data_IF_082692103069
#
_entry.id   IF_082692103069
#
_cell.length_a   1.000
_cell.length_b   1.000
_cell.length_c   1.000
_cell.angle_alpha   90.00
_cell.angle_beta   90.00
_cell.angle_gamma   90.00
#
_symmetry.space_group_name_H-M   'P 1'
#
loop_
_entity.id
_entity.type
_entity.pdbx_description
1 polymer ?
#
# COMPACT_ATOMS: atom_id res chain seq x y z
N UNK A 1 -0.92 30.16 10.84
CA UNK A 1 0.24 28.80 11.11
C UNK A 1 -0.31 28.32 12.66
N UNK A 2 -1.11 27.79 12.49
CA UNK A 2 -1.51 27.06 13.90
C UNK A 2 -2.20 25.69 13.53
N UNK A 3 -1.81 24.63 14.04
CA UNK A 3 -2.70 22.76 13.68
C UNK A 3 -4.41 23.19 13.64
N UNK A 4 -4.78 23.85 14.05
CA UNK A 4 -6.50 24.05 13.84
C UNK A 4 -6.68 24.75 12.33
N UNK A 5 -5.84 25.63 12.23
CA UNK A 5 -6.10 26.07 10.96
C UNK A 5 -5.45 25.45 9.74
N UNK A 6 -4.78 24.63 10.14
CA UNK A 6 -4.06 23.58 9.07
C UNK A 6 -5.17 22.27 8.72
N UNK A 7 -6.10 22.24 9.76
CA UNK A 7 -6.89 21.05 9.50
C UNK A 7 -8.31 22.00 9.14
N UNK A 8 -8.21 23.06 9.43
CA UNK A 8 -9.27 23.69 8.66
C UNK A 8 -9.47 23.34 6.62
N UNK A 9 -7.59 23.88 6.64
CA UNK A 9 -7.30 23.68 5.15
C UNK A 9 -7.30 22.10 4.62
N UNK A 10 -7.27 21.31 5.45
CA UNK A 10 -7.40 19.61 5.41
C UNK A 10 -8.93 19.38 4.77
N UNK A 11 -9.63 20.03 5.51
CA UNK A 11 -10.68 19.99 5.28
C UNK A 11 -11.55 20.32 4.05
N UNK A 12 -10.76 20.96 3.20
CA UNK A 12 -11.19 21.75 2.09
C UNK A 12 -10.34 21.05 1.04
N UNK A 13 -8.74 20.95 0.73
CA UNK A 13 -7.86 20.79 -0.22
C UNK A 13 -7.85 19.41 -0.13
N UNK A 14 -7.99 18.53 1.28
CA UNK A 14 -7.16 17.44 1.46
C UNK A 14 -5.73 17.42 1.79
N UNK A 15 -5.14 18.65 1.65
CA UNK A 15 -3.93 18.73 2.25
C UNK A 15 -3.40 19.22 3.84
N UNK A 16 -2.58 18.17 4.28
CA UNK A 16 -2.21 18.71 5.66
C UNK A 16 -0.92 19.54 5.71
N UNK A 17 -1.25 20.67 5.44
CA UNK A 17 0.17 21.96 5.09
C UNK A 17 0.42 22.40 6.30
N UNK A 18 1.89 21.96 6.89
CA UNK A 18 2.74 22.75 7.90
C UNK A 18 4.16 23.03 7.34
N UNK A 19 4.30 24.37 7.94
CA UNK A 19 5.63 25.85 7.44
C UNK A 19 6.68 24.31 7.56
N UNK A 20 7.90 24.56 6.30
CA UNK A 20 8.56 24.10 6.22
C UNK A 20 8.53 22.43 5.85
N UNK A 21 7.06 21.72 5.64
CA UNK A 21 7.42 20.64 5.41
C UNK A 21 7.34 19.48 3.61
N UNK A 22 6.88 21.20 3.40
CA UNK A 22 6.64 20.82 2.14
C UNK A 22 8.30 21.33 1.14
N UNK A 23 8.91 20.49 1.66
CA UNK A 23 10.34 20.34 1.31
C UNK A 23 11.11 19.04 0.16
N UNK A 24 11.52 19.07 -0.62
CA UNK A 24 12.34 18.05 -1.52
C UNK A 24 13.42 17.44 -1.26
N UNK A 25 14.75 18.12 0.41
CA UNK A 25 15.34 17.94 0.86
C UNK A 25 15.42 16.51 1.05
N UNK A 26 16.14 15.71 0.15
CA UNK A 26 16.24 14.39 0.50
C UNK A 26 15.64 13.30 -0.19
N UNK A 27 14.70 14.00 -1.07
CA UNK A 27 14.05 12.73 -2.38
C UNK A 27 15.47 12.23 -2.82
N UNK A 28 15.34 11.01 -3.77
CA UNK A 28 15.43 11.10 -4.68
C UNK A 28 14.94 10.37 -6.14
N UNK A 29 16.26 10.23 -6.99
CA UNK A 29 15.61 9.41 -8.79
C UNK A 29 17.11 8.64 -9.28
N UNK A 30 16.16 7.78 -9.51
CA UNK A 30 17.10 6.90 -10.28
C UNK A 30 17.20 6.94 -11.97
N UNK A 31 17.92 6.87 -12.94
CA UNK A 31 17.57 7.00 -14.56
C UNK A 31 18.60 5.59 -14.51
N UNK A 32 17.69 4.94 -15.74
CA UNK A 32 18.54 3.83 -15.88
C UNK A 32 19.42 4.37 -17.54
N UNK A 33 20.31 3.84 -17.84
CA UNK A 33 21.39 4.18 -18.83
C UNK A 33 21.74 3.08 -19.09
N UNK A 34 22.27 2.98 -20.57
CA UNK A 34 23.28 1.57 -21.64
C UNK A 34 23.85 2.10 -22.31
N UNK A 35 24.95 1.66 -22.04
CA UNK A 35 25.92 2.19 -22.88
C UNK A 35 26.46 0.87 -24.09
N UNK A 36 26.79 0.87 -25.10
CA UNK A 36 26.70 0.51 -26.60
C UNK A 36 28.37 0.72 -27.10
N UNK A 37 29.43 -0.31 -26.30
CA UNK A 37 30.65 -0.14 -27.11
C UNK A 37 30.82 -0.70 -28.72
N UNK A 38 31.12 0.17 -29.38
CA UNK A 38 30.91 -0.51 -31.27
C UNK A 38 32.24 -0.31 -31.51
N UNK A 39 33.03 -1.19 -32.01
CA UNK A 39 34.26 -1.26 -32.75
C UNK A 39 34.36 0.21 -33.52
N UNK A 40 33.18 -0.15 -34.50
CA UNK A 40 33.20 1.58 -35.49
C UNK A 40 31.67 1.85 -35.19
N UNK A 41 30.95 2.60 -36.77
CA UNK A 41 29.84 2.93 -36.64
C UNK A 41 28.85 1.75 -36.84
N UNK A 42 28.25 1.88 -36.02
CA UNK A 42 27.19 0.51 -35.91
C UNK A 42 26.25 0.75 -37.30
N UNK A 43 25.69 -0.02 -38.23
CA UNK A 43 24.57 -0.38 -38.91
C UNK A 43 23.07 0.74 -38.73
N UNK A 44 22.34 1.32 -39.27
CA UNK A 44 21.19 1.47 -38.88
C UNK A 44 20.34 0.38 -38.41
N UNK A 45 20.56 -0.66 -38.79
CA UNK A 45 19.93 -1.66 -38.03
C UNK A 45 20.55 -2.30 -36.82
N UNK A 46 22.03 -2.05 -36.79
CA UNK A 46 22.03 -2.34 -34.99
C UNK A 46 21.96 -1.14 -34.42
N UNK A 47 21.95 -0.21 -34.75
CA UNK A 47 21.58 1.14 -33.70
C UNK A 47 19.75 0.74 -33.66
N UNK A 48 19.00 0.33 -34.34
CA UNK A 48 17.79 0.56 -34.17
C UNK A 48 17.70 -1.06 -33.47
N UNK A 49 18.44 -2.01 -32.90
CA UNK A 49 17.82 -2.97 -31.80
C UNK A 49 18.29 -2.18 -30.67
N UNK A 50 19.41 -1.62 -30.22
CA UNK A 50 19.96 -1.19 -29.67
C UNK A 50 18.95 0.11 -28.94
N UNK A 51 18.32 0.78 -29.65
CA UNK A 51 17.33 1.87 -29.22
C UNK A 51 16.06 0.90 -28.54
N UNK A 52 15.96 -0.06 -29.50
CA UNK A 52 14.56 -0.54 -28.83
C UNK A 52 14.96 -1.67 -27.30
N UNK A 53 15.67 -2.02 -27.53
CA UNK A 53 16.70 -2.65 -25.73
C UNK A 53 16.33 -1.43 -25.05
N UNK A 54 17.44 -0.23 -25.37
CA UNK A 54 17.07 1.17 -24.06
C UNK A 54 15.23 1.08 -23.65
N UNK A 55 14.63 1.14 -24.54
CA UNK A 55 13.23 1.49 -24.52
C UNK A 55 12.72 0.38 -23.74
N UNK A 56 12.51 -1.05 -23.74
CA UNK A 56 11.92 -2.06 -23.22
C UNK A 56 13.72 -3.25 -23.47
N UNK A 57 13.80 -3.11 -22.09
CA UNK A 57 14.79 -4.08 -21.39
C UNK A 57 14.00 -5.00 -21.32
N UNK A 58 15.04 -6.51 -21.92
CA UNK A 58 14.28 -7.84 -22.08
C UNK A 58 14.32 -8.72 -20.28
N UNK A 59 13.49 -9.01 -20.07
CA UNK A 59 13.57 -9.82 -18.37
C UNK A 59 13.10 -11.11 -18.96
N UNK A 60 13.94 -11.79 -18.38
CA UNK A 60 13.51 -13.16 -17.74
C UNK A 60 12.47 -13.23 -16.78
N UNK A 61 11.30 -13.96 -16.44
CA UNK A 61 10.48 -14.35 -15.38
C UNK A 61 10.08 -15.17 -15.06
N UNK A 62 9.77 -15.99 -14.43
CA UNK A 62 9.40 -17.17 -13.79
C UNK A 62 7.63 -17.24 -13.94
N UNK A 63 6.97 -18.02 -14.72
CA UNK A 63 5.74 -18.33 -14.94
C UNK A 63 4.98 -18.03 -13.25
N UNK A 64 3.34 -17.44 -13.68
CA UNK A 64 2.71 -17.30 -12.44
C UNK A 64 2.23 -18.36 -11.39
N UNK A 65 1.89 -19.72 -12.31
CA UNK A 65 2.10 -21.09 -11.39
C UNK A 65 3.05 -21.48 -10.58
N UNK A 66 4.68 -21.27 -11.22
CA UNK A 66 5.55 -21.17 -10.35
C UNK A 66 5.76 -20.13 -8.56
N UNK A 67 5.31 -19.09 -9.26
CA UNK A 67 5.11 -18.05 -8.19
C UNK A 67 4.43 -18.35 -7.41
N UNK A 68 3.14 -18.46 -7.45
CA UNK A 68 1.87 -19.46 -6.70
C UNK A 68 2.59 -20.57 -5.56
N UNK A 69 3.01 -21.41 -5.95
CA UNK A 69 3.95 -22.69 -6.01
C UNK A 69 5.09 -22.26 -4.89
N UNK A 70 5.47 -21.28 -4.48
CA UNK A 70 6.53 -20.72 -3.98
C UNK A 70 5.66 -20.26 -2.73
N UNK A 71 4.76 -19.86 -2.56
CA UNK A 71 4.02 -19.42 -1.55
C UNK A 71 4.83 -18.10 -0.46
N UNK A 72 5.46 -17.43 -1.42
CA UNK A 72 6.14 -16.00 -0.60
C UNK A 72 4.67 -14.73 -1.14
N UNK A 73 5.08 -14.25 -0.20
CA UNK A 73 4.40 -12.71 -0.12
C UNK A 73 2.40 -13.11 -0.18
N UNK A 74 2.44 -13.41 1.29
CA UNK A 74 0.99 -14.21 1.62
C UNK A 74 0.42 -15.44 0.99
N UNK A 75 0.51 -16.51 1.62
CA UNK A 75 0.71 -17.54 1.00
C UNK A 75 -1.15 -17.62 1.04
N UNK A 76 -1.53 -17.91 0.08
CA UNK A 76 -3.13 -17.76 -0.43
C UNK A 76 -3.72 -16.88 -0.93
N UNK A 77 -3.06 -15.49 -0.67
CA UNK A 77 -3.59 -14.03 -0.53
C UNK A 77 -3.93 -14.15 -2.60
N UNK A 78 -2.94 -14.79 -3.26
CA UNK A 78 -3.17 -14.70 -4.54
C UNK A 78 -3.46 -15.92 -5.50
N UNK A 79 -3.75 -16.18 -6.74
CA UNK A 79 -4.10 -17.67 -7.13
C UNK A 79 -4.04 -16.93 -9.49
N UNK A 80 -3.77 -18.15 -10.08
CA UNK A 80 -3.71 -17.68 -11.08
C UNK A 80 -5.25 -17.13 -11.58
N UNK A 81 -5.38 -16.16 -12.58
CA UNK A 81 -6.83 -15.39 -12.78
C UNK A 81 -7.72 -16.98 -13.23
N UNK A 82 -9.00 -16.85 -12.54
CA UNK A 82 -10.20 -17.71 -12.84
C UNK A 82 -11.39 -17.07 -13.35
N UNK A 83 -11.65 -17.46 -14.94
CA UNK A 83 -12.53 -17.22 -15.41
C UNK A 83 -13.77 -18.41 -15.52
N UNK A 84 -13.51 -19.20 -14.43
CA UNK A 84 -14.62 -20.50 -14.90
C UNK A 84 -15.82 -20.25 -14.44
N UNK A 85 -16.42 -19.37 -13.75
CA UNK A 85 -17.40 -19.23 -13.75
C UNK A 85 -18.02 -17.53 -14.38
N UNK A 86 -19.33 -17.37 -14.34
CA UNK A 86 -19.61 -16.02 -14.57
C UNK A 86 -19.33 -15.03 -13.80
N UNK A 87 -19.43 -14.89 -12.32
CA UNK A 87 -19.39 -14.23 -11.10
C UNK A 87 -17.41 -14.32 -11.25
N UNK A 88 -16.86 -15.20 -10.94
CA UNK A 88 -15.26 -15.12 -11.35
C UNK A 88 -15.14 -14.04 -12.46
N UNK A 89 -15.39 -14.55 -13.64
CA UNK A 89 -14.98 -13.75 -14.91
C UNK A 89 -15.60 -11.89 -15.02
N UNK A 90 -16.69 -11.82 -14.56
CA UNK A 90 -16.80 -10.37 -14.22
C UNK A 90 -16.11 -9.63 -12.96
N UNK A 91 -15.59 -10.03 -12.11
CA UNK A 91 -13.94 -9.62 -11.57
C UNK A 91 -13.22 -9.56 -12.24
N UNK A 92 -13.18 -10.54 -13.17
CA UNK A 92 -11.52 -10.21 -13.36
C UNK A 92 -11.61 -9.39 -14.71
N UNK A 93 -12.98 -9.06 -15.63
CA UNK A 93 -13.26 -8.21 -16.33
C UNK A 93 -13.02 -6.67 -15.90
N UNK A 94 -13.27 -6.32 -14.27
CA UNK A 94 -13.02 -5.30 -13.78
C UNK A 94 -11.94 -4.94 -13.54
N UNK A 95 -10.94 -5.93 -12.58
CA UNK A 95 -9.63 -5.66 -12.83
C UNK A 95 -9.01 -5.63 -14.24
N UNK A 96 -9.06 -6.13 -15.58
CA UNK A 96 -8.47 -5.80 -16.30
C UNK A 96 -8.94 -4.17 -17.04
N UNK A 97 -10.23 -4.07 -16.78
CA UNK A 97 -11.19 -2.97 -16.99
C UNK A 97 -10.45 -1.48 -16.28
N UNK A 98 -10.20 -1.65 -15.29
CA UNK A 98 -8.99 -0.83 -13.95
C UNK A 98 -7.72 -0.88 -14.48
N UNK A 99 -7.05 -1.64 -14.72
CA UNK A 99 -5.86 -1.91 -15.08
C UNK A 99 -5.48 -0.70 -16.58
N UNK A 100 -6.25 -1.46 -17.27
CA UNK A 100 -6.31 -0.94 -18.36
C UNK A 100 -6.76 0.71 -18.45
N UNK A 101 -7.83 1.03 -18.16
CA UNK A 101 -7.68 2.44 -17.47
C UNK A 101 -6.56 3.98 -16.99
N UNK A 102 -6.08 2.76 -16.13
CA UNK A 102 -4.87 3.36 -15.29
C UNK A 102 -3.91 3.91 -16.41
N UNK A 103 -3.41 2.87 -17.65
CA UNK A 103 -2.13 2.72 -17.93
C UNK A 103 -2.42 3.56 -18.85
N UNK A 104 -4.12 3.86 -20.16
CA UNK A 104 -4.33 4.39 -20.44
C UNK A 104 -4.09 6.15 -19.82
N UNK A 105 -4.60 6.63 -18.84
CA UNK A 105 -4.19 7.69 -18.18
C UNK A 105 -3.40 8.74 -18.12
N UNK A 106 -2.10 7.34 -18.19
CA UNK A 106 -0.45 8.30 -18.59
C UNK A 106 -0.47 8.73 -19.37
N UNK A 107 -0.94 8.11 -20.75
CA UNK A 107 -0.74 8.53 -22.21
C UNK A 107 -0.98 9.66 -22.23
N UNK A 108 -2.72 9.81 -21.95
CA UNK A 108 -3.87 10.77 -21.95
C UNK A 108 -3.48 12.38 -21.06
N UNK A 109 -3.05 11.69 -19.79
CA UNK A 109 -2.96 13.05 -18.87
C UNK A 109 -1.31 13.59 -18.60
N UNK A 110 -0.35 12.57 -19.83
CA UNK A 110 0.87 13.11 -19.73
C UNK A 110 1.73 12.83 -18.24
N UNK A 111 1.75 12.05 -17.67
CA UNK A 111 2.07 11.60 -16.23
C UNK A 111 3.43 11.31 -16.54
N UNK A 112 4.25 12.26 -17.21
CA UNK A 112 5.72 11.88 -17.80
C UNK A 112 5.92 12.80 -17.35
N UNK A 113 7.33 13.02 -17.09
CA UNK A 113 8.26 14.03 -16.00
C UNK A 113 9.68 13.45 -15.87
N UNK A 114 10.97 14.21 -15.43
CA UNK A 114 11.85 13.78 -14.41
C UNK A 114 11.98 13.57 -12.97
N UNK A 115 10.31 14.01 -12.58
CA UNK A 115 9.90 14.13 -11.04
C UNK A 115 9.35 12.86 -11.10
N UNK A 116 8.27 13.02 -11.62
CA UNK A 116 6.60 12.38 -12.19
C UNK A 116 6.33 11.10 -12.69
N UNK A 117 7.16 10.75 -13.62
CA UNK A 117 7.13 9.46 -14.42
C UNK A 117 6.81 8.39 -13.80
N UNK A 118 6.24 7.78 -13.44
CA UNK A 118 5.72 6.20 -12.36
C UNK A 118 4.84 6.42 -12.05
N UNK A 119 4.18 7.54 -11.11
CA UNK A 119 3.45 7.79 -10.04
C UNK A 119 1.77 8.19 -11.18
N UNK A 120 0.92 8.20 -10.73
CA UNK A 120 -0.74 8.18 -10.65
C UNK A 120 -1.28 9.54 -9.57
N UNK A 121 -2.84 9.93 -10.05
CA UNK A 121 -3.34 11.07 -9.63
C UNK A 121 -4.40 10.10 -8.91
N UNK A 122 -4.61 10.65 -7.75
CA UNK A 122 -5.88 10.12 -6.36
C UNK A 122 -7.47 10.28 -6.83
N UNK A 123 -7.44 11.27 -7.20
CA UNK A 123 -8.87 11.75 -7.60
C UNK A 123 -9.26 12.60 -8.70
N UNK A 124 -10.59 12.06 -9.51
CA UNK A 124 -11.10 12.71 -9.95
C UNK A 124 -11.49 14.31 -10.02
N UNK A 125 -11.99 15.12 -11.06
CA UNK A 125 -12.52 16.20 -11.49
C UNK A 125 -13.70 15.71 -12.10
N UNK A 126 -14.80 16.20 -11.70
CA UNK A 126 -16.15 15.67 -13.02
C UNK A 126 -16.09 17.00 -13.41
N UNK A 127 -16.01 17.98 -13.36
CA UNK A 127 -16.40 19.08 -14.00
C UNK A 127 -15.11 19.73 -14.85
N UNK A 128 -14.23 19.56 -14.81
CA UNK A 128 -13.34 19.65 -15.40
C UNK A 128 -12.75 18.77 -16.36
N UNK A 129 -12.93 17.40 -15.94
CA UNK A 129 -12.61 16.22 -16.72
C UNK A 129 -11.55 16.28 -16.81
N UNK A 130 -10.76 15.73 -15.56
CA UNK A 130 -9.34 15.98 -15.24
C UNK A 130 -9.01 14.78 -13.88
N UNK A 131 -7.93 14.84 -13.66
CA UNK A 131 -7.35 14.56 -12.21
C UNK A 131 -7.28 15.61 -11.74
N UNK A 132 -7.60 16.15 -9.97
CA UNK A 132 -7.30 16.92 -9.68
C UNK A 132 -5.52 17.40 -9.14
N UNK A 133 -5.25 17.60 -9.98
CA UNK A 133 -3.61 17.70 -10.00
C UNK A 133 -3.16 19.58 -9.07
N UNK A 134 -4.38 20.07 -8.50
CA UNK A 134 -3.96 21.21 -8.45
C UNK A 134 -4.78 21.70 -6.82
N UNK A 135 -5.31 20.51 -6.14
CA UNK A 135 -6.28 20.68 -5.17
C UNK A 135 -5.55 19.61 -4.04
N UNK A 136 -4.76 19.98 -3.67
CA UNK A 136 -3.94 19.69 -2.26
C UNK A 136 -3.62 17.80 -2.73
N UNK A 137 -4.76 17.41 -1.53
CA UNK A 137 -4.25 15.95 -1.37
C UNK A 137 -5.06 15.38 -2.43
N UNK A 138 -5.51 15.75 -4.04
CA UNK A 138 -6.24 14.99 -4.47
C UNK A 138 -5.37 14.69 -5.78
N UNK A 139 -4.37 15.45 -6.01
CA UNK A 139 -3.54 15.54 -6.99
C UNK A 139 -2.71 14.21 -7.23
N UNK A 140 -1.10 14.03 -6.74
CA UNK A 140 -0.29 12.66 -7.23
C UNK A 140 -0.54 11.84 -5.81
N UNK A 141 -0.34 10.61 -6.19
CA UNK A 141 -1.37 9.02 -5.22
C UNK A 141 -0.21 9.16 -3.98
N UNK A 142 0.87 8.95 -4.66
CA UNK A 142 2.53 8.47 -3.74
C UNK A 142 2.14 7.70 -2.82
N UNK A 143 1.67 6.12 -3.45
CA UNK A 143 1.07 5.08 -2.87
C UNK A 143 0.06 5.01 -1.58
N UNK A 144 -0.77 5.56 -1.73
CA UNK A 144 -1.98 6.18 -1.05
C UNK A 144 -2.94 4.84 -0.84
N UNK A 145 -3.44 4.06 -0.03
CA UNK A 145 -3.92 3.00 -0.56
C UNK A 145 -3.41 1.89 -0.74
N UNK A 146 -1.98 1.48 -0.89
CA UNK A 146 -1.23 0.56 -1.49
C UNK A 146 -1.56 -0.10 -3.69
N UNK A 147 -1.69 1.00 -3.91
CA UNK A 147 -1.51 0.97 -5.72
C UNK A 147 -0.47 -0.12 -5.91
N UNK A 148 0.63 -0.30 -5.41
CA UNK A 148 1.59 -0.98 -5.39
C UNK A 148 1.65 -2.03 -4.79
N UNK A 149 0.74 -2.59 -4.42
CA UNK A 149 0.06 -4.01 -3.96
C UNK A 149 -0.79 -4.82 -4.67
N UNK A 150 -1.81 -3.56 -5.28
CA UNK A 150 -2.49 -4.35 -6.31
C UNK A 150 -2.02 -4.58 -7.57
N UNK A 151 -1.02 -3.82 -8.06
CA UNK A 151 -0.27 -3.88 -9.34
C UNK A 151 0.31 -5.13 -9.48
N UNK A 152 1.39 -5.20 -8.04
CA UNK A 152 2.27 -6.08 -7.61
C UNK A 152 1.24 -7.61 -8.01
N UNK A 153 0.69 -7.84 -7.00
CA UNK A 153 -0.07 -9.17 -6.38
C UNK A 153 -1.02 -8.81 -8.77
N UNK A 154 -1.38 -8.31 -9.10
CA UNK A 154 -1.99 -8.02 -10.56
C UNK A 154 -0.79 -8.45 -11.07
N UNK A 155 0.71 -8.67 -11.28
CA UNK A 155 1.85 -8.87 -12.09
C UNK A 155 1.72 -10.35 -11.37
N UNK A 156 2.01 -10.59 -10.26
CA UNK A 156 2.16 -11.87 -9.79
C UNK A 156 0.95 -13.47 -10.16
N UNK A 157 -0.13 -13.15 -10.33
CA UNK A 157 -1.47 -13.78 -10.85
C UNK A 157 -0.64 -14.08 -12.11
N UNK A 158 -1.02 -12.92 -13.18
CA UNK A 158 -1.08 -12.83 -14.73
C UNK A 158 0.09 -13.07 -15.45
N UNK A 159 1.40 -12.81 -14.48
CA UNK A 159 2.66 -13.04 -15.64
C UNK A 159 2.52 -11.76 -16.99
N UNK A 160 1.98 -11.04 -16.68
CA UNK A 160 1.19 -9.84 -18.07
C UNK A 160 2.20 -9.03 -17.98
N UNK A 161 3.29 -8.51 -18.94
CA UNK A 161 4.84 -7.79 -19.41
C UNK A 161 3.95 -6.50 -19.15
N UNK A 162 2.63 -6.18 -19.42
CA UNK A 162 2.46 -4.82 -19.25
C UNK A 162 2.32 -3.91 -18.20
N UNK A 163 1.16 -5.10 -17.04
CA UNK A 163 1.49 -4.76 -15.75
C UNK A 163 2.71 -4.74 -15.16
N UNK A 164 3.93 -5.82 -15.42
CA UNK A 164 5.19 -5.39 -14.53
C UNK A 164 5.96 -4.22 -14.64
N UNK A 165 6.00 -3.87 -16.29
CA UNK A 165 6.33 -2.50 -16.52
C UNK A 165 5.68 -1.29 -15.94
N UNK A 166 4.29 -1.08 -15.64
CA UNK A 166 3.41 -0.03 -14.96
C UNK A 166 4.09 -0.17 -12.99
N UNK A 167 4.13 -1.36 -12.93
CA UNK A 167 4.54 -1.47 -11.36
C UNK A 167 5.81 -1.09 -11.12
N UNK A 168 6.70 -1.78 -11.94
CA UNK A 168 8.06 -1.18 -12.37
C UNK A 168 8.17 0.06 -12.12
N UNK A 169 7.72 0.90 -13.03
CA UNK A 169 7.56 2.60 -13.25
C UNK A 169 7.07 3.26 -11.94
N UNK A 170 6.25 2.53 -10.72
CA UNK A 170 5.68 3.00 -9.58
C UNK A 170 6.75 2.83 -8.82
N UNK A 171 7.62 1.70 -8.33
CA UNK A 171 7.89 1.08 -7.97
C UNK A 171 9.30 1.95 -7.34
N UNK A 172 9.76 2.50 -8.84
CA UNK A 172 10.75 3.48 -8.91
C UNK A 172 10.74 4.80 -8.99
N UNK A 173 9.61 5.16 -8.79
CA UNK A 173 8.77 6.60 -8.88
C UNK A 173 8.98 6.16 -6.77
N UNK A 174 7.69 5.95 -6.61
CA UNK A 174 7.15 5.57 -4.96
C UNK A 174 8.57 5.55 -4.33
N UNK A 175 9.59 4.40 -4.42
CA UNK A 175 10.56 4.35 -3.75
C UNK A 175 11.32 5.16 -3.76
N UNK A 176 11.70 5.96 -4.46
CA UNK A 176 12.60 6.97 -4.80
C UNK A 176 12.05 8.74 -4.13
N UNK A 177 11.40 9.34 -5.20
CA UNK A 177 10.74 10.32 -5.56
C UNK A 177 9.65 11.02 -3.75
N UNK A 178 9.07 9.64 -4.00
CA UNK A 178 8.11 10.44 -2.60
C UNK A 178 8.73 9.94 -1.29
N UNK A 179 9.69 9.22 -0.75
CA UNK A 179 10.28 8.91 0.60
C UNK A 179 11.85 9.62 0.00
N UNK A 180 12.28 10.14 1.65
CA UNK A 180 13.30 10.64 2.07
C UNK A 180 14.30 10.11 2.56
N UNK A 181 15.40 9.70 2.27
CA UNK A 181 16.90 9.29 1.99
C UNK A 181 17.80 9.88 3.10
N UNK A 182 17.44 10.96 2.91
CA UNK A 182 18.56 11.54 4.38
C UNK A 182 17.51 12.61 5.04
N UNK A 183 19.06 13.15 6.05
CA UNK A 183 18.37 14.14 6.61
C UNK A 183 17.27 13.61 8.08
N UNK A 184 16.69 14.28 8.58
CA UNK A 184 15.97 13.83 9.96
C UNK A 184 14.73 13.34 9.49
N UNK A 185 13.87 13.33 8.40
CA UNK A 185 12.70 12.10 8.06
C UNK A 185 13.40 11.53 6.92
N UNK A 186 14.60 10.81 7.04
CA UNK A 186 15.19 9.88 6.25
C UNK A 186 14.34 8.42 6.85
N UNK A 187 13.56 8.06 6.12
CA UNK A 187 13.19 6.11 5.55
C UNK A 187 11.38 7.11 5.79
N UNK A 188 11.00 8.26 5.86
CA UNK A 188 9.32 8.47 5.85
C UNK A 188 9.15 8.59 4.50
N UNK A 189 8.07 8.27 4.05
CA UNK A 189 7.73 8.92 3.05
C UNK A 189 6.69 10.01 2.74
N UNK A 190 6.15 10.91 2.11
CA UNK A 190 5.29 12.07 1.93
C UNK A 190 3.39 11.64 1.83
N UNK A 191 2.91 11.99 2.49
CA UNK A 191 1.10 11.61 1.64
C UNK A 191 1.05 12.24 0.33
N UNK A 192 0.58 11.87 -0.49
CA UNK A 192 -0.27 12.56 -1.09
C UNK A 192 -0.44 13.69 -1.59
N UNK A 193 -0.39 14.25 -2.81
CA UNK A 193 -0.53 16.30 -2.90
C UNK A 193 -0.37 16.54 -3.78
N UNK A 194 -0.22 17.80 -4.33
CA UNK A 194 0.16 18.61 -5.50
C UNK A 194 1.39 18.53 -6.09
N UNK A 195 2.74 18.41 -5.13
CA UNK A 195 3.87 17.76 -5.09
C UNK A 195 3.98 16.45 -4.34
N UNK A 196 4.38 15.58 -4.78
CA UNK A 196 4.97 14.54 -4.08
C UNK A 196 5.86 14.69 -2.90
N UNK A 197 6.37 16.07 -2.24
CA UNK A 197 6.81 15.91 -1.00
C UNK A 197 6.34 17.42 -0.40
N UNK A 198 4.74 17.81 -1.00
CA UNK A 198 4.25 19.06 -0.30
C UNK A 198 3.84 18.83 1.01
N UNK A 199 2.89 17.57 1.42
CA UNK A 199 2.25 17.56 2.33
C UNK A 199 3.19 17.09 3.69
N UNK A 200 2.76 17.55 4.93
CA UNK A 200 2.87 17.60 5.96
C UNK A 200 3.07 16.21 6.52
N UNK A 201 1.87 15.27 6.61
CA UNK A 201 2.15 13.94 6.71
C UNK A 201 3.29 13.04 6.47
N UNK A 202 4.51 13.23 7.05
CA UNK A 202 5.98 12.32 6.34
C UNK A 202 5.60 11.08 7.27
N UNK A 203 5.14 9.51 6.79
CA UNK A 203 4.68 8.66 7.34
C UNK A 203 5.46 7.08 7.05
N UNK A 204 5.48 6.40 7.41
CA UNK A 204 6.21 5.16 7.11
C UNK A 204 5.15 4.24 6.12
N UNK A 205 3.93 4.32 6.26
CA UNK A 205 2.81 3.71 5.13
C UNK A 205 3.27 4.39 3.95
N UNK A 206 4.22 5.34 4.02
CA UNK A 206 4.31 6.09 2.01
C UNK A 206 5.99 5.00 1.82
N UNK A 207 6.75 4.89 2.73
CA UNK A 207 8.02 4.52 2.62
C UNK A 207 7.99 2.60 3.06
N UNK A 208 7.15 2.39 2.90
CA UNK A 208 6.49 1.10 3.24
C UNK A 208 7.85 0.16 2.47
N UNK A 209 8.57 -0.96 2.64
CA UNK A 209 9.25 -1.61 2.27
C UNK A 209 8.34 -3.22 1.12
N UNK A 210 7.18 -2.56 2.07
CA UNK A 210 6.44 -4.23 1.11
C UNK A 210 6.14 -3.52 -0.52
N UNK A 211 5.85 -2.37 -0.53
CA UNK A 211 5.51 -2.10 -1.83
C UNK A 211 7.18 -2.05 -2.66
N UNK A 212 8.46 -2.55 -2.41
CA UNK A 212 9.28 -2.56 -3.38
C UNK A 212 9.99 -4.12 -3.60
N UNK A 213 9.51 -5.21 -2.37
CA UNK A 213 9.89 -6.39 -2.23
C UNK A 213 9.61 -7.02 -3.44
N UNK A 214 8.47 -7.26 -3.54
CA UNK A 214 7.66 -7.76 -4.78
C UNK A 214 8.90 -7.58 -6.27
N UNK A 215 9.38 -6.14 -6.75
CA UNK A 215 10.59 -5.45 -7.47
C UNK A 215 11.74 -6.31 -7.41
N UNK A 216 12.35 -6.10 -6.45
CA UNK A 216 13.44 -6.99 -5.88
C UNK A 216 13.59 -8.32 -5.84
N UNK A 217 12.59 -9.11 -5.52
CA UNK A 217 12.75 -10.45 -5.37
C UNK A 217 12.45 -10.73 -6.38
N UNK A 218 12.20 -10.50 -7.66
CA UNK A 218 11.54 -10.65 -9.10
C UNK A 218 13.30 -10.46 -9.95
N UNK A 219 13.73 -9.27 -9.57
CA UNK A 219 14.76 -8.73 -10.38
C UNK A 219 16.24 -8.68 -10.23
N UNK A 220 16.09 -9.40 -8.55
CA UNK A 220 17.71 -8.75 -7.55
C UNK A 220 18.13 -7.10 -7.68
N UNK A 221 17.45 -6.17 -8.11
CA UNK A 221 17.89 -4.69 -8.17
C UNK A 221 19.02 -4.27 -6.83
N UNK A 222 19.82 -4.15 -7.04
CA UNK A 222 20.90 -3.62 -5.96
C UNK A 222 20.24 -2.23 -5.58
N UNK A 223 20.03 -1.39 -6.52
CA UNK A 223 19.43 -0.26 -5.63
C UNK A 223 18.11 -0.12 -5.37
N UNK A 224 17.15 -0.66 -5.50
CA UNK A 224 16.21 -1.11 -4.47
C UNK A 224 16.49 -1.90 -3.63
N UNK A 225 17.04 -2.77 -3.48
CA UNK A 225 18.30 -3.13 -2.34
C UNK A 225 18.64 -2.16 -0.98
N UNK A 226 19.21 -1.27 -1.75
CA UNK A 226 19.55 -0.53 -1.08
C UNK A 226 18.72 0.57 -0.41
N UNK A 227 17.49 0.83 -1.24
CA UNK A 227 16.40 1.42 -0.51
C UNK A 227 15.39 0.98 1.34
N UNK A 228 15.66 -0.29 0.46
CA UNK A 228 15.14 -1.14 1.69
C UNK A 228 15.74 -1.40 2.81
N UNK A 229 16.84 -1.22 2.73
CA UNK A 229 18.01 -1.48 3.63
C UNK A 229 18.13 -0.34 4.63
N UNK A 230 18.11 0.80 3.82
CA UNK A 230 18.16 2.47 4.88
C UNK A 230 16.80 2.70 5.45
N UNK A 231 15.74 2.04 5.35
CA UNK A 231 14.63 1.96 6.14
C UNK A 231 14.27 0.89 7.16
N UNK A 232 15.26 0.07 7.33
CA UNK A 232 15.66 -0.66 8.68
C UNK A 232 15.51 -0.21 10.22
N UNK A 233 16.18 1.07 9.97
CA UNK A 233 16.11 1.82 10.91
C UNK A 233 15.05 3.35 11.15
N UNK A 234 14.33 3.01 10.22
CA UNK A 234 13.51 3.82 10.55
C UNK A 234 12.35 4.10 11.26
N UNK A 235 12.47 3.58 12.55
CA UNK A 235 11.84 3.77 13.63
C UNK A 235 12.51 4.85 14.67
N UNK A 236 13.73 4.74 14.22
CA UNK A 236 14.38 6.23 14.79
C UNK A 236 13.67 7.80 14.60
N UNK A 237 12.89 7.53 13.43
CA UNK A 237 12.12 8.82 13.22
C UNK A 237 11.12 9.59 13.70
N UNK A 238 10.44 7.91 15.04
CA UNK A 238 9.80 8.72 16.00
C UNK A 238 10.12 10.14 17.01
N UNK A 239 11.89 9.80 17.02
CA UNK A 239 11.98 10.23 17.64
C UNK A 239 12.21 12.07 17.79
N UNK A 240 11.84 12.36 16.35
CA UNK A 240 12.02 13.13 15.74
C UNK A 240 10.79 14.15 15.07
N UNK A 241 9.45 13.09 14.81
CA UNK A 241 8.26 13.26 14.12
C UNK A 241 6.97 12.52 14.76
N UNK A 242 6.26 13.37 15.73
CA UNK A 242 5.39 12.26 15.68
C UNK A 242 4.42 12.25 14.51
N UNK A 243 3.57 11.46 13.61
CA UNK A 243 2.51 11.86 12.76
C UNK A 243 1.71 11.82 13.53
N UNK A 244 0.63 11.66 14.39
CA UNK A 244 -0.61 12.00 14.81
C UNK A 244 -0.25 13.83 15.93
N UNK A 245 0.55 14.44 15.59
CA UNK A 245 1.10 15.82 16.77
C UNK A 245 -0.31 16.73 16.43
N UNK A 246 -1.04 16.73 15.16
CA UNK A 246 -2.08 17.61 14.85
C UNK A 246 -3.55 16.78 15.79
N UNK A 247 -3.46 15.87 15.99
CA UNK A 247 -5.18 15.12 16.28
C UNK A 247 -4.89 14.71 18.04
N UNK A 248 -3.66 14.46 18.22
CA UNK A 248 -3.29 14.13 19.96
C UNK A 248 -3.82 15.33 20.35
N UNK A 249 -4.34 14.18 21.58
CA UNK A 249 -5.12 15.14 22.72
C UNK A 249 -4.71 15.15 23.91
N UNK A 250 -3.37 14.56 24.37
CA UNK A 250 -2.64 14.43 25.23
C UNK A 250 -1.47 15.08 24.79
N UNK A 251 -0.37 15.59 25.92
CA UNK A 251 0.42 15.90 26.15
C UNK A 251 1.95 14.90 25.90
N UNK A 252 2.28 14.83 24.51
CA UNK A 252 3.43 13.89 24.02
C UNK A 252 4.69 14.77 23.59
N UNK A 253 5.41 13.67 24.55
CA UNK A 253 7.06 14.27 23.98
C UNK A 253 7.77 13.38 23.64
N UNK A 254 8.53 12.45 22.13
CA UNK A 254 8.97 11.82 22.34
C UNK A 254 10.24 10.98 23.45
N UNK A 255 10.43 9.76 23.53
CA UNK A 255 11.20 9.24 24.89
C UNK A 255 11.51 7.92 23.79
N UNK A 256 12.87 8.32 23.96
CA UNK A 256 13.51 6.72 23.04
C UNK A 256 12.92 5.39 23.76
N UNK A 257 12.65 5.40 25.10
CA UNK A 257 12.09 3.80 25.49
C UNK A 257 10.60 3.70 25.72
N UNK A 258 9.89 5.02 24.96
CA UNK A 258 8.51 4.97 25.14
C UNK A 258 7.80 5.79 23.42
N UNK A 259 8.01 5.32 22.54
CA UNK A 259 7.84 6.03 21.18
C UNK A 259 6.25 5.48 20.91
N UNK A 260 5.52 6.35 20.62
CA UNK A 260 4.18 6.29 20.33
C UNK A 260 4.08 5.47 18.72
N UNK A 261 3.53 4.79 18.80
CA UNK A 261 3.51 3.98 17.24
C UNK A 261 2.23 3.37 17.00
N UNK A 262 1.56 3.32 16.09
CA UNK A 262 0.70 2.76 15.62
C UNK A 262 0.56 1.46 15.08
N UNK A 263 0.08 -0.01 15.54
CA UNK A 263 -0.37 -1.22 15.36
C UNK A 263 -0.48 -1.05 13.38
N UNK A 264 -1.39 -0.32 13.06
CA UNK A 264 -1.87 -0.21 11.68
C UNK A 264 -0.71 0.59 10.69
N UNK A 265 -0.48 1.56 10.18
CA UNK A 265 -0.30 2.52 9.26
C UNK A 265 1.77 2.48 9.55
N UNK A 266 2.14 2.43 11.25
CA UNK A 266 3.05 2.73 11.19
C UNK A 266 4.00 1.47 11.38
N UNK A 267 3.56 0.76 12.33
CA UNK A 267 3.89 -0.71 12.57
C UNK A 267 3.78 -1.54 11.07
N UNK A 268 2.97 -1.64 10.17
CA UNK A 268 3.48 -2.26 8.95
C UNK A 268 4.35 -1.85 8.16
N UNK A 269 4.84 -0.59 7.81
CA UNK A 269 6.07 0.00 7.46
C UNK A 269 7.32 -0.30 8.32
N UNK A 270 7.23 -0.49 9.14
CA UNK A 270 8.28 -0.92 10.10
C UNK A 270 8.69 -2.15 9.99
N UNK A 271 7.81 -3.19 10.17
CA UNK A 271 8.17 -4.66 10.49
C UNK A 271 8.13 -4.95 8.96
N UNK A 272 7.60 -4.51 7.87
CA UNK A 272 7.92 -4.66 6.45
C UNK A 272 9.76 -4.32 6.22
N UNK A 273 10.27 -3.57 6.79
CA UNK A 273 11.76 -3.18 6.92
C UNK A 273 12.60 -4.29 7.37
N UNK A 274 12.51 -4.55 8.86
CA UNK A 274 12.41 -5.32 9.75
C UNK A 274 12.65 -7.00 8.65
N UNK A 275 11.32 -7.58 8.24
CA UNK A 275 11.02 -8.91 7.79
C UNK A 275 12.18 -9.05 6.87
N UNK A 276 11.89 -7.79 5.29
CA UNK A 276 12.68 -8.06 4.36
C UNK A 276 14.47 -8.29 4.50
N UNK A 277 14.76 -7.02 5.53
CA UNK A 277 16.46 -7.30 6.27
C UNK A 277 16.74 -9.10 6.96
N UNK A 278 15.92 -9.77 7.28
CA UNK A 278 15.94 -10.63 7.85
C UNK A 278 16.00 -11.81 6.83
N UNK A 279 15.06 -11.54 6.11
CA UNK A 279 14.75 -12.41 4.50
C UNK A 279 15.87 -12.50 4.14
N UNK A 280 16.34 -10.99 3.58
CA UNK A 280 17.62 -10.77 2.75
C UNK A 280 18.93 -11.17 3.39
N UNK A 281 19.15 -11.50 4.97
CA UNK A 281 20.43 -11.89 5.69
C UNK A 281 21.31 -11.25 5.79
N UNK A 282 20.64 -8.89 5.22
CA UNK A 282 21.40 -8.48 4.94
C UNK A 282 21.90 -7.93 6.29
N UNK A 283 22.98 -6.60 6.51
CA UNK A 283 24.18 -6.49 7.28
C UNK A 283 23.43 -6.39 9.26
N UNK A 284 21.72 -6.22 9.27
CA UNK A 284 21.10 -6.32 10.54
C UNK A 284 20.17 -6.63 10.84
N UNK A 285 20.13 -7.90 10.12
CA UNK A 285 19.04 -9.02 10.11
C UNK A 285 18.99 -9.89 11.49
N UNK A 286 20.12 -9.57 12.36
CA UNK A 286 19.79 -10.21 13.82
C UNK A 286 19.11 -8.98 14.39
N UNK A 287 19.33 -7.76 14.32
CA UNK A 287 18.37 -6.61 14.74
C UNK A 287 17.19 -6.45 14.43
N UNK A 288 16.66 -6.55 12.84
CA UNK A 288 15.73 -6.84 12.35
C UNK A 288 14.47 -8.06 12.70
N UNK A 289 15.00 -8.71 12.89
CA UNK A 289 14.51 -10.29 13.55
C UNK A 289 14.19 -10.63 14.44
N UNK A 290 14.97 -9.88 15.39
CA UNK A 290 14.79 -9.49 17.28
C UNK A 290 13.22 -8.46 16.80
N UNK A 291 13.86 -7.32 16.56
CA UNK A 291 12.23 -6.44 16.37
C UNK A 291 11.15 -7.34 15.96
N UNK A 292 10.98 -7.77 14.68
CA UNK A 292 9.81 -8.54 14.21
C UNK A 292 9.24 -9.46 15.38
N UNK A 293 9.72 -10.30 15.96
CA UNK A 293 9.73 -11.05 17.07
C UNK A 293 8.81 -10.73 18.06
N UNK A 294 9.91 -9.76 18.59
CA UNK A 294 9.23 -8.90 19.85
C UNK A 294 7.88 -7.72 20.02
N UNK A 295 8.25 -7.42 18.72
CA UNK A 295 7.03 -6.61 18.06
C UNK A 295 5.57 -7.45 18.29
N UNK A 296 5.81 -8.85 17.47
CA UNK A 296 4.73 -9.58 17.10
C UNK A 296 4.23 -10.06 18.55
N UNK A 297 5.15 -10.37 19.32
CA UNK A 297 4.89 -10.73 21.46
C UNK A 297 4.21 -9.76 21.83
N UNK A 298 4.66 -8.87 21.80
CA UNK A 298 4.07 -7.70 22.59
C UNK A 298 2.65 -6.69 22.42
N UNK A 299 2.41 -7.02 20.56
CA UNK A 299 1.45 -6.47 20.16
C UNK A 299 0.16 -7.73 20.84
N UNK A 300 0.50 -9.12 20.50
CA UNK A 300 -0.59 -10.34 21.01
C UNK A 300 -0.56 -10.53 22.32
N UNK A 301 0.08 -9.87 22.96
CA UNK A 301 0.52 -9.75 24.96
C UNK A 301 -0.81 -7.96 25.25
N UNK A 302 -1.04 -6.90 24.53
CA UNK A 302 -1.56 -6.21 24.62
C UNK A 302 -3.20 -6.69 24.60
N UNK A 303 -3.77 -5.76 25.79
CA UNK A 303 -5.45 -6.47 26.09
C UNK A 303 -6.45 -6.20 24.94
N UNK A 304 -6.02 -5.62 24.43
CA UNK A 304 -6.93 -5.76 22.80
C UNK A 304 -6.73 -6.01 21.16
N UNK A 305 -5.34 -6.58 22.07
CA UNK A 305 -3.87 -6.86 20.98
C UNK A 305 -4.22 -5.76 19.68
N UNK A 306 -4.90 -5.83 18.41
CA UNK A 306 -4.00 -4.99 17.14
C UNK A 306 -5.59 -3.72 17.21
N UNK A 307 -6.43 -4.30 18.21
CA UNK A 307 -8.06 -3.48 18.71
C UNK A 307 -6.81 -2.23 19.42
N UNK A 308 -6.43 -2.46 19.97
CA UNK A 308 -5.35 -1.84 20.90
C UNK A 308 -5.20 -0.01 20.65
N UNK A 309 -4.74 -0.05 18.51
CA UNK A 309 -4.71 0.95 18.23
C UNK A 309 -3.07 1.29 18.23
N UNK A 310 -2.33 1.79 19.13
CA UNK A 310 -0.85 2.13 19.46
C UNK A 310 -0.42 1.55 20.58
N UNK A 311 0.85 1.57 20.77
CA UNK A 311 1.90 1.24 21.86
C UNK A 311 2.67 2.20 21.66
N UNK A 312 3.32 2.01 23.30
CA UNK A 312 4.50 2.81 23.79
C UNK A 312 5.98 1.68 23.54
N UNK A 313 6.57 1.87 22.29
CA UNK A 313 8.10 1.63 21.96
C UNK A 313 9.12 1.60 22.22
N UNK A 314 9.83 0.90 23.02
CA UNK A 314 11.11 1.06 23.31
C UNK A 314 11.67 0.73 22.15
N UNK A 315 12.87 1.73 21.44
CA UNK A 315 13.66 1.76 20.44
C UNK A 315 14.62 0.71 20.62
N UNK A 316 15.36 1.09 22.08
CA UNK A 316 16.88 -0.34 22.33
C UNK A 316 16.05 -1.63 22.16
N UNK A 317 15.26 -1.82 22.91
CA UNK A 317 14.42 -3.55 23.21
C UNK A 317 14.17 -3.95 22.10
N UNK A 318 13.21 -3.03 21.46
CA UNK A 318 12.53 -3.35 20.08
C UNK A 318 11.23 -3.64 20.96
N UNK A 319 10.44 -3.73 21.93
CA UNK A 319 9.45 -4.00 22.23
C UNK A 319 8.45 -3.11 23.29
N UNK A 320 7.43 -3.26 22.59
CA UNK A 320 5.98 -2.41 22.93
C UNK A 320 5.47 -2.77 24.91
N UNK A 321 5.70 -1.46 25.41
CA UNK A 321 5.33 -1.73 26.77
C UNK A 321 3.46 -2.29 26.86
N UNK A 322 3.29 -3.19 27.96
CA UNK A 322 1.70 -3.89 27.68
C UNK A 322 1.14 -2.45 28.50
N UNK A 323 -0.02 -2.58 27.90
CA UNK A 323 -1.11 -1.33 28.44
C UNK A 323 -1.73 -2.34 29.91
N UNK A 324 -1.71 -1.36 30.70
CA UNK A 324 -2.42 -1.53 32.20
C UNK A 324 -4.29 -1.77 31.75
N UNK A 325 -4.28 -1.21 30.59
CA UNK A 325 -6.06 -1.28 30.27
C UNK A 325 -6.25 -1.15 28.74
N UNK A 326 -7.35 -1.61 28.65
CA UNK A 326 -7.87 -2.15 27.45
C UNK A 326 -8.82 -0.93 26.74
N UNK A 327 -8.04 -0.55 25.77
CA UNK A 327 -8.44 0.06 24.95
C UNK A 327 -9.30 -0.08 23.54
N UNK A 328 -9.60 0.97 22.73
CA UNK A 328 -10.46 0.42 21.73
C UNK A 328 -9.82 1.90 20.49
N UNK A 329 -8.93 1.49 19.68
CA UNK A 329 -7.92 2.72 18.91
C UNK A 329 -8.04 2.02 17.27
N UNK A 330 -9.43 2.12 17.11
CA UNK A 330 -9.36 1.21 15.42
C UNK A 330 -9.63 2.51 14.59
N UNK A 331 -8.63 2.45 13.46
CA UNK A 331 -8.64 3.13 12.74
C UNK A 331 -8.91 2.76 10.63
N UNK A 332 -9.94 2.97 9.91
CA UNK A 332 -10.14 2.42 8.71
C UNK A 332 -8.53 2.38 8.08
N UNK A 333 -7.46 3.22 8.11
CA UNK A 333 -6.38 3.04 7.43
C UNK A 333 -5.98 2.09 8.18
N UNK A 334 -5.99 1.37 9.25
CA UNK A 334 -4.84 0.15 9.84
C UNK A 334 -4.39 -0.94 8.45
N UNK A 335 -5.44 -1.38 8.27
CA UNK A 335 -5.10 -2.89 7.32
C UNK A 335 -4.92 -2.67 6.08
N UNK A 336 -4.71 -1.58 5.47
CA UNK A 336 -5.01 -0.77 3.54
C UNK A 336 -3.71 -0.41 3.15
N UNK A 337 -2.53 -0.55 4.02
CA UNK A 337 -1.60 -0.04 3.94
C UNK A 337 -0.04 -1.21 3.99
N UNK A 338 -0.70 -2.59 3.60
CA UNK A 338 -0.11 -3.71 3.76
C UNK A 338 0.33 -4.66 4.75
N UNK A 339 -0.74 -3.88 5.89
CA UNK A 339 -0.87 -4.83 7.18
C UNK A 339 -1.05 -6.58 6.88
N UNK A 340 -2.33 -6.41 6.15
CA UNK A 340 -2.90 -7.89 5.91
C UNK A 340 -2.23 -9.05 5.44
N UNK A 341 -1.44 -8.26 3.89
CA UNK A 341 -0.26 -8.76 3.71
C UNK A 341 0.69 -9.60 4.60
N UNK A 342 1.53 -8.65 5.00
CA UNK A 342 2.51 -8.56 6.13
C UNK A 342 2.26 -9.52 7.38
N UNK A 343 0.85 -9.72 8.13
CA UNK A 343 0.37 -10.49 8.76
C UNK A 343 -0.08 -11.45 8.27
N UNK A 344 -0.26 -11.89 7.29
CA UNK A 344 -0.25 -13.28 6.78
C UNK A 344 0.95 -14.36 6.69
N UNK A 345 2.26 -13.16 5.58
CA UNK A 345 3.04 -13.91 5.68
C UNK A 345 4.32 -13.86 7.24
N UNK A 346 4.12 -13.30 7.84
CA UNK A 346 4.69 -13.52 9.36
C UNK A 346 3.43 -14.34 10.21
N UNK A 347 2.28 -15.12 10.25
CA UNK A 347 1.63 -16.40 10.48
C UNK A 347 2.07 -17.70 9.68
N UNK A 348 2.78 -17.49 8.16
CA UNK A 348 3.27 -18.37 7.63
C UNK A 348 4.56 -18.74 8.14
N UNK A 349 5.49 -17.96 8.37
CA UNK A 349 6.73 -18.03 8.83
C UNK A 349 7.01 -17.79 10.05
N UNK A 350 6.39 -17.74 11.15
CA UNK A 350 6.87 -17.70 12.72
C UNK A 350 5.78 -18.69 13.43
N UNK A 351 6.20 -19.32 14.09
CA UNK A 351 5.24 -20.06 15.19
C UNK A 351 4.84 -19.31 16.40
N UNK A 352 3.99 -18.16 16.09
CA UNK A 352 3.30 -17.84 17.54
C UNK A 352 1.50 -17.39 17.57
N UNK A 353 1.14 -18.23 18.26
CA UNK A 353 -0.57 -18.93 18.11
C UNK A 353 -0.90 -17.50 18.63
N UNK A 354 -0.52 -17.16 19.85
CA UNK A 354 -0.89 -15.61 20.45
C UNK A 354 -1.19 -14.61 19.00
N UNK A 355 -0.13 -14.39 18.57
CA UNK A 355 -0.42 -13.24 17.38
C UNK A 355 -1.34 -13.38 16.70
N UNK A 356 -1.32 -15.05 15.80
CA UNK A 356 -2.57 -15.39 15.16
C UNK A 356 -3.94 -15.00 15.66
N UNK A 357 -4.15 -15.47 16.87
CA UNK A 357 -5.09 -15.08 17.80
C UNK A 357 -5.89 -13.61 17.54
N UNK A 358 -4.58 -12.78 18.45
CA UNK A 358 -5.32 -11.66 18.33
C UNK A 358 -5.25 -11.08 16.99
N UNK A 359 -4.63 -11.40 16.05
CA UNK A 359 -5.32 -10.79 14.32
C UNK A 359 -5.86 -11.22 13.41
N UNK A 360 -6.63 -12.63 13.80
CA UNK A 360 -7.63 -12.86 13.29
C UNK A 360 -8.98 -12.65 14.40
N UNK A 361 -8.59 -12.08 15.29
CA UNK A 361 -9.59 -11.38 15.97
C UNK A 361 -10.21 -9.94 15.60
N UNK A 362 -9.44 -9.34 15.35
CA UNK A 362 -8.65 -8.06 14.65
C UNK A 362 -9.63 -7.86 13.12
N UNK A 363 -9.32 -8.90 12.53
CA UNK A 363 -10.22 -9.46 11.11
C UNK A 363 -11.89 -9.45 11.04
N UNK A 364 -12.23 -10.53 12.31
CA UNK A 364 -13.30 -10.95 12.74
C UNK A 364 -14.04 -9.72 13.06
N UNK A 365 -13.52 -9.01 13.51
CA UNK A 365 -14.26 -8.15 14.06
C UNK A 365 -14.12 -6.39 13.12
N UNK A 366 -13.41 -6.37 12.60
CA UNK A 366 -13.19 -4.77 11.86
C UNK A 366 -14.95 -4.51 10.90
N UNK A 367 -15.30 -5.69 10.49
CA UNK A 367 -16.83 -5.58 9.77
C UNK A 367 -17.91 -6.09 10.65
N UNK A 368 -17.57 -6.57 12.11
CA UNK A 368 -18.60 -6.88 12.73
C UNK A 368 -19.82 -5.04 12.95
N UNK A 369 -20.78 -6.04 13.60
CA UNK A 369 -21.47 -5.14 13.39
C UNK A 369 -21.18 -4.31 15.23
N UNK A 370 -21.66 -2.60 15.65
CA UNK A 370 -21.28 -2.17 16.29
C UNK A 370 -21.82 -2.92 18.01
N UNK A 371 -22.64 -3.75 17.47
CA UNK A 371 -23.11 -4.54 18.41
C UNK A 371 -22.62 -5.74 18.84
N UNK A 372 -21.67 -6.39 17.79
CA UNK A 372 -20.58 -7.30 18.42
C UNK A 372 -19.54 -6.74 18.71
N UNK A 373 -18.73 -5.93 18.25
CA UNK A 373 -17.63 -5.14 18.53
C UNK A 373 -18.07 -4.67 20.01
N UNK A 374 -18.96 -4.43 20.61
CA UNK A 374 -19.37 -3.48 21.86
C UNK A 374 -19.42 -5.01 23.08
N UNK A 375 -20.04 -5.96 22.44
CA UNK A 375 -19.83 -7.33 23.40
C UNK A 375 -18.76 -8.21 23.50
N UNK A 376 -18.15 -7.91 22.87
CA UNK A 376 -16.08 -8.34 22.46
C UNK A 376 -15.10 -7.04 23.11
N UNK A 377 -15.15 -5.87 22.92
CA UNK A 377 -14.85 -5.00 23.28
C UNK A 377 -14.57 -3.94 24.12
N UNK A 378 -16.23 -3.70 24.64
CA UNK A 378 -16.87 -3.12 25.82
C UNK A 378 -17.03 -2.00 25.24
N UNK A 379 -16.62 -1.57 23.49
CA UNK A 379 -17.11 -0.63 22.86
C UNK A 379 -17.31 -0.63 21.27
N UNK A 380 -17.56 0.26 20.72
CA UNK A 380 -17.29 -0.11 19.02
C UNK A 380 -16.60 0.56 18.55
N UNK A 381 -16.48 0.33 17.34
CA UNK A 381 -15.09 1.05 16.57
C UNK A 381 -15.24 2.18 16.03
N UNK A 382 -16.75 3.34 16.35
CA UNK A 382 -16.92 4.20 16.30
C UNK A 382 -17.24 4.28 14.78
N UNK A 383 -17.15 5.36 13.98
CA UNK A 383 -17.60 5.09 12.08
C UNK A 383 -16.75 4.76 11.40
N UNK A 384 -16.41 3.49 10.81
CA UNK A 384 -15.32 2.83 10.03
C UNK A 384 -16.00 3.23 8.46
N UNK A 385 -14.53 3.02 7.86
CA UNK A 385 -14.77 3.01 6.39
C UNK A 385 -14.11 1.68 5.73
N UNK A 386 -14.04 1.61 4.18
CA UNK A 386 -13.34 1.04 3.28
C UNK A 386 -13.70 -0.51 3.53
N UNK A 387 -14.80 -1.05 3.78
CA UNK A 387 -15.32 -1.70 3.74
C UNK A 387 -15.30 -2.92 2.69
N UNK A 388 -15.31 -2.27 2.07
CA UNK A 388 -15.15 -3.43 0.44
C UNK A 388 -13.55 -3.59 0.26
N UNK A 389 -12.66 -2.68 0.18
CA UNK A 389 -10.87 -3.14 0.83
C UNK A 389 -10.95 -3.94 1.62
N UNK A 390 -12.02 -4.32 3.05
CA UNK A 390 -11.51 -4.55 4.24
C UNK A 390 -12.16 -6.28 4.45
N UNK A 391 -12.77 -5.92 3.06
CA UNK A 391 -14.08 -7.61 2.90
C UNK A 391 -12.30 -8.97 3.20
N UNK A 392 -11.48 -8.79 2.49
CA UNK A 392 -10.31 -9.42 2.73
C UNK A 392 -9.79 -9.78 4.37
N UNK A 393 -9.96 -9.04 4.86
CA UNK A 393 -9.86 -9.45 6.19
C UNK A 393 -10.69 -10.84 7.03
N UNK A 394 -12.42 -10.14 6.43
CA UNK A 394 -12.73 -11.13 6.31
C UNK A 394 -12.84 -12.46 5.95
N UNK A 395 -12.48 -12.60 4.54
CA UNK A 395 -12.06 -13.91 3.84
C UNK A 395 -11.13 -14.64 4.48
N UNK A 396 -9.84 -13.74 4.88
CA UNK A 396 -8.25 -14.66 5.52
C UNK A 396 -8.90 -15.09 7.03
N UNK A 397 -9.60 -14.18 7.77
CA UNK A 397 -10.07 -15.08 9.07
C UNK A 397 -10.80 -15.85 8.95
N UNK A 398 -11.94 -15.98 7.85
CA UNK A 398 -12.75 -17.15 7.69
C UNK A 398 -12.10 -18.83 6.89
N UNK A 399 -11.15 -18.42 6.39
CA UNK A 399 -10.44 -19.98 5.72
C UNK A 399 -9.45 -20.18 6.95
N UNK A 400 -8.98 -19.40 7.52
CA UNK A 400 -8.59 -19.54 8.97
C UNK A 400 -9.05 -20.21 9.99
N UNK A 401 -10.36 -19.71 9.76
CA UNK A 401 -10.80 -20.44 11.35
C UNK A 401 -12.24 -21.23 10.78
N UNK A 402 -12.30 -21.28 9.66
CA UNK A 402 -13.35 -22.52 8.74
C UNK A 402 -15.14 -21.51 9.17
N UNK A 403 -14.46 -20.51 9.05
CA UNK A 403 -15.99 -19.67 9.31
C UNK A 403 -17.06 -19.26 8.45
N UNK A 404 -17.87 -20.30 7.69
CA UNK A 404 -18.91 -19.91 7.08
C UNK A 404 -19.68 -18.67 6.96
N UNK A 405 -20.07 -17.78 8.29
CA UNK A 405 -20.21 -16.53 8.50
C UNK A 405 -19.76 -15.82 7.80
N UNK A 406 -18.53 -16.18 7.99
CA UNK A 406 -17.23 -14.78 7.84
C UNK A 406 -17.12 -14.53 6.13
N UNK A 407 -17.11 -15.81 5.72
CA UNK A 407 -17.52 -16.30 4.33
C UNK A 407 -17.79 -15.45 3.40
N UNK A 408 -19.12 -15.69 3.73
CA UNK A 408 -20.56 -14.73 3.44
C UNK A 408 -20.43 -13.58 3.75
N UNK A 409 -19.97 -12.97 4.63
CA UNK A 409 -19.65 -11.81 5.12
C UNK A 409 -18.44 -10.93 3.84
N UNK A 410 -17.67 -11.61 4.09
CA UNK A 410 -16.62 -11.20 2.93
C UNK A 410 -17.02 -11.27 1.24
N UNK A 411 -18.52 -11.61 0.94
CA UNK A 411 -18.57 -11.42 -0.24
C UNK A 411 -19.47 -10.30 -0.35
N UNK A 412 -20.30 -10.37 0.77
CA UNK A 412 -21.39 -9.49 1.08
C UNK A 412 -20.87 -8.01 1.69
N UNK A 413 -19.88 -7.83 1.75
CA UNK A 413 -19.33 -6.76 2.35
C UNK A 413 -18.07 -6.25 0.70
N UNK A 414 -17.56 -7.48 -0.37
CA UNK A 414 -17.28 -6.82 -1.60
C UNK A 414 -18.28 -6.26 -2.27
N UNK A 415 -19.46 -7.09 -2.54
CA UNK A 415 -20.66 -6.56 -3.56
C UNK A 415 -21.50 -5.08 -2.59
N UNK A 416 -21.71 -5.14 -1.54
CA UNK A 416 -22.88 -4.43 -1.22
C UNK A 416 -22.47 -3.41 0.20
N UNK A 417 -21.23 -3.22 -0.50
CA UNK A 417 -20.75 -2.03 0.97
C UNK A 417 -20.44 -0.94 0.24
N UNK A 418 -19.39 -0.30 0.43
CA UNK A 418 -18.59 1.06 -0.42
C UNK A 418 -17.94 0.55 -1.32
N UNK A 419 -16.89 1.63 -2.00
CA UNK A 419 -16.42 1.52 -3.32
C UNK A 419 -16.97 0.73 -4.36
N UNK A 420 -16.61 0.28 -5.10
CA UNK A 420 -17.35 0.23 -6.60
C UNK A 420 -18.41 -1.06 -6.29
N UNK A 421 -19.81 -1.04 -7.06
CA UNK A 421 -20.27 -1.91 -6.82
C UNK A 421 -20.12 -2.42 -8.21
N UNK A 422 -21.16 -3.61 -8.57
CA UNK A 422 -21.67 -4.56 -9.53
C UNK A 422 -22.24 -3.25 -10.09
N UNK A 423 -23.00 -2.53 -10.02
CA UNK A 423 -23.90 -1.41 -10.50
C UNK A 423 -23.25 -0.21 -10.75
N UNK A 424 -21.87 0.10 -10.24
CA UNK A 424 -20.89 0.73 -11.33
C UNK A 424 -21.22 0.84 -12.76
N UNK A 425 -20.50 2.20 -13.80
CA UNK A 425 -20.84 1.85 -14.92
C UNK A 425 -19.60 0.72 -15.67
N UNK A 426 -18.85 0.84 -15.02
CA UNK A 426 -17.58 0.17 -15.76
C UNK A 426 -17.11 -0.03 -17.21
N UNK A 427 -17.26 1.12 -17.51
CA UNK A 427 -16.89 1.61 -18.80
C UNK A 427 -16.45 2.86 -18.84
N UNK A 428 -15.76 3.30 -19.72
CA UNK A 428 -15.38 4.38 -20.10
C UNK A 428 -16.20 5.52 -21.00
N UNK A 429 -16.17 6.84 -20.74
CA UNK A 429 -17.20 7.81 -21.45
C UNK A 429 -15.58 8.83 -22.61
N UNK A 430 -16.18 8.75 -23.51
CA UNK A 430 -15.61 9.23 -24.51
C UNK A 430 -15.57 11.10 -24.43
N UNK A 431 -14.25 11.64 -24.04
CA UNK A 431 -13.83 13.08 -23.97
C UNK A 431 -13.07 13.44 -25.36
N UNK A 432 -13.74 14.81 -25.52
CA UNK A 432 -13.28 15.74 -26.91
C UNK A 432 -13.86 17.52 -26.73
N UNK A 433 -13.19 18.09 -26.81
CA UNK A 433 -13.13 19.34 -26.96
C UNK A 433 -15.02 19.58 -27.25
N UNK A 434 -15.42 20.78 -26.57
CA UNK A 434 -15.16 22.00 -25.87
C UNK A 434 -14.56 21.31 -23.91
N UNK A 435 -15.49 20.35 -24.14
CA UNK A 435 -15.27 19.60 -22.81
C UNK A 435 -14.06 19.83 -21.76
N UNK A 436 -13.07 18.91 -22.82
CA UNK A 436 -11.29 18.75 -22.65
C UNK A 436 -10.20 19.45 -23.25
N UNK A 437 -9.43 19.53 -22.89
CA UNK A 437 -8.06 20.03 -24.02
C UNK A 437 -7.55 19.16 -24.81
N UNK A 438 -7.28 17.82 -24.53
CA UNK A 438 -7.12 16.53 -25.42
C UNK A 438 -8.43 15.52 -25.25
N UNK A 439 -8.44 15.12 -26.22
CA UNK A 439 -9.52 13.97 -26.69
C UNK A 439 -8.82 12.72 -26.29
N UNK A 440 -9.87 11.70 -25.56
CA UNK A 440 -9.35 10.71 -24.90
C UNK A 440 -10.93 9.81 -24.36
N UNK A 441 -10.36 9.68 -23.26
CA UNK A 441 -11.88 8.58 -22.44
C UNK A 441 -11.47 8.82 -20.54
N UNK A 442 -12.91 9.07 -20.03
CA UNK A 442 -13.06 9.17 -18.40
C UNK A 442 -13.48 8.56 -18.38
N UNK A 443 -13.27 7.66 -16.86
CA UNK A 443 -14.16 7.53 -16.22
C UNK A 443 -14.30 7.95 -15.21
N UNK A 444 -15.28 9.01 -15.02
CA UNK A 444 -15.06 10.27 -13.84
C UNK A 444 -15.51 9.45 -12.38
N UNK A 445 -16.41 8.13 -12.04
CA UNK A 445 -16.29 7.60 -10.84
C UNK A 445 -14.99 6.64 -10.81
N UNK A 446 -14.09 6.72 -11.39
CA UNK A 446 -13.12 6.18 -10.77
C UNK A 446 -12.35 7.37 -10.02
N UNK A 447 -11.57 6.37 -8.83
CA UNK A 447 -10.66 7.12 -7.80
C UNK A 447 -9.62 5.81 -7.40
N UNK A 448 -8.29 6.25 -7.01
CA UNK A 448 -7.19 5.78 -6.78
C UNK A 448 -7.27 4.84 -5.54
N UNK A 449 -8.33 5.30 -4.70
CA UNK A 449 -8.24 4.90 -3.28
C UNK A 449 -9.42 3.36 -3.45
N UNK A 450 -10.02 3.70 -4.09
CA UNK A 450 -11.48 2.80 -4.52
C UNK A 450 -10.43 1.74 -5.56
N UNK A 451 -10.03 2.21 -6.81
CA UNK A 451 -9.38 0.74 -7.37
C UNK A 451 -8.44 0.34 -6.40
N UNK A 452 -7.57 0.78 -5.93
CA UNK A 452 -6.37 0.04 -5.27
C UNK A 452 -6.93 -0.81 -3.99
N UNK A 453 -8.13 -0.70 -3.26
CA UNK A 453 -8.83 -1.50 -2.22
C UNK A 453 -9.77 -2.47 -3.31
N UNK A 454 -10.48 -2.50 -4.23
CA UNK A 454 -11.19 -3.04 -5.13
C UNK A 454 -10.49 -3.96 -5.63
N UNK A 455 -9.13 -3.75 -6.11
CA UNK A 455 -8.37 -4.61 -6.71
C UNK A 455 -7.55 -5.70 -5.94
N UNK A 456 -7.10 -5.20 -4.53
CA UNK A 456 -6.68 -6.18 -3.79
C UNK A 456 -7.94 -7.37 -2.68
N UNK A 457 -9.00 -6.72 -2.91
CA UNK A 457 -10.23 -7.22 -2.09
C UNK A 457 -10.65 -8.30 -3.57
N UNK A 458 -10.61 -7.96 -4.79
CA UNK A 458 -11.11 -8.61 -5.65
C UNK A 458 -10.08 -9.76 -5.71
N UNK A 459 -9.03 -9.86 -5.73
CA UNK A 459 -7.48 -10.68 -6.04
C UNK A 459 -7.46 -11.70 -4.80
N UNK A 460 -7.45 -11.08 -3.29
CA UNK A 460 -7.06 -11.97 -2.43
C UNK A 460 -8.95 -12.69 -1.93
N UNK A 461 -10.26 -12.29 -2.05
CA UNK A 461 -11.23 -13.07 -2.01
C UNK A 461 -11.52 -14.24 -2.88
N UNK A 462 -11.04 -13.90 -4.29
CA UNK A 462 -11.39 -15.00 -5.12
C UNK A 462 -9.83 -15.54 -4.77
N UNK A 463 -8.70 -15.99 -4.50
CA UNK A 463 -7.87 -16.24 -4.11
C UNK A 463 -8.08 -17.68 -2.70
N UNK A 464 -8.77 -16.71 -1.48
CA UNK A 464 -9.12 -17.44 -0.30
C UNK A 464 -10.95 -18.11 -0.59
N UNK A 465 -11.62 -17.20 -1.30
CA UNK A 465 -13.23 -17.95 -1.10
C UNK A 465 -13.59 -17.88 -2.49
N UNK A 466 -12.85 -18.23 -3.41
CA UNK A 466 -13.51 -18.37 -5.34
C UNK A 466 -14.40 -19.52 -5.16
N UNK A 467 -14.26 -20.48 -4.62
CA UNK A 467 -15.13 -21.57 -4.19
C UNK A 467 -16.58 -21.43 -3.73
N UNK A 468 -16.97 -20.00 -2.55
CA UNK A 468 -17.72 -19.99 -1.91
C UNK A 468 -18.33 -18.93 -2.62
N UNK A 469 -18.12 -18.61 -3.57
CA UNK A 469 -18.68 -17.37 -4.07
C UNK A 469 -20.31 -17.72 -4.04
N UNK A 470 -21.25 -16.24 -3.95
CA UNK A 470 -22.67 -16.67 -3.89
C UNK A 470 -23.57 -17.02 -5.01
#
# INVERSE_FOLDING_TARGET
DTYPEQLEGLNITYEDYEPEFGTPYGIARTSELLFWANESTPSAEALARQVDAVRVLPQLAAPPKQLIKAKVFGPGLYSEPDRSTPAKAKIEDHLDFLFTYYKGQVEQRRWYGFWDYGDIMHTYDTVRHQWRYDIGGYAWDNSELSPDLWLWFAYLRSGRADIFRFAEAMTRHTGEVDVYHLGKWAGLGTRHGVQHYADSAKQQRIANTTYRRYYYFLTADERVGDLMHANVDSDETFLVLDPIRKIRTEPYTPDRHALSIGFGTDWSGLVSAWLTEWERKGPKWEKARARVLSTMETIAAQPNGFVQGNGLYDLDTGKFAIADKAVVGVSHLSAVFGLNELCAELIDLVDMPKFNEAYFDYCRYFNATKAEQAARYGANFGSLLLFQGHSRLDAYAAVKTGDEKLAKRAWEKFYNSDGYKESAPWATEKLSGPVALVAGSEASWVSTNDTALYGLAAIENLALLGDRMP
#
